data_IF_102199050011
#
_entry.id   IF_102199050011
#
_cell.length_a   1.000
_cell.length_b   1.000
_cell.length_c   1.000
_cell.angle_alpha   90.00
_cell.angle_beta   90.00
_cell.angle_gamma   90.00
#
_symmetry.space_group_name_H-M   'P 1'
#
loop_
_entity.id
_entity.type
_entity.pdbx_description
1 polymer ?
#
# COMPACT_ATOMS: atom_id res chain seq x y z
N UNK A 1 -45.42 -29.17 54.20
CA UNK A 1 -44.17 -28.32 53.80
C UNK A 1 -43.63 -28.15 52.78
N UNK A 2 -43.28 -27.57 52.13
CA UNK A 2 -42.85 -27.52 50.42
C UNK A 2 -42.00 -26.41 50.67
N UNK A 3 -40.44 -26.71 50.29
CA UNK A 3 -39.35 -26.05 50.43
C UNK A 3 -39.51 -25.25 48.49
N UNK A 4 -39.28 -24.14 49.17
CA UNK A 4 -38.84 -22.83 48.52
C UNK A 4 -38.00 -22.84 46.92
N UNK A 5 -39.05 -22.92 45.83
CA UNK A 5 -38.10 -22.91 44.34
C UNK A 5 -38.07 -21.42 43.93
N UNK A 6 -36.90 -21.04 43.38
CA UNK A 6 -36.39 -19.96 42.31
C UNK A 6 -36.21 -18.65 42.97
N UNK A 7 -35.70 -17.51 42.44
CA UNK A 7 -34.91 -17.84 41.34
C UNK A 7 -34.23 -16.18 40.94
N UNK A 8 -33.11 -15.83 41.69
CA UNK A 8 -32.89 -14.59 40.93
C UNK A 8 -31.36 -14.67 40.60
N UNK A 9 -31.31 -14.52 39.29
CA UNK A 9 -30.94 -13.83 38.15
C UNK A 9 -29.61 -12.91 38.82
N UNK A 10 -28.46 -14.01 38.54
CA UNK A 10 -27.25 -13.24 38.35
C UNK A 10 -26.89 -13.04 37.28
N UNK A 11 -26.37 -11.48 36.97
CA UNK A 11 -26.06 -10.35 35.51
C UNK A 11 -25.71 -11.33 34.68
N UNK A 12 -25.68 -10.91 33.43
CA UNK A 12 -25.36 -11.10 32.30
C UNK A 12 -23.71 -10.92 32.14
N UNK A 13 -22.48 -11.21 32.39
CA UNK A 13 -21.13 -11.56 32.21
C UNK A 13 -21.44 -11.19 30.59
N UNK A 14 -21.72 -11.11 29.59
CA UNK A 14 -21.42 -10.91 28.01
C UNK A 14 -20.87 -9.77 27.82
N UNK A 15 -19.92 -9.54 27.30
CA UNK A 15 -18.97 -10.38 26.45
C UNK A 15 -17.66 -10.24 26.60
N UNK A 16 -16.65 -10.60 26.68
CA UNK A 16 -15.04 -10.09 26.17
C UNK A 16 -14.32 -9.91 27.28
N UNK A 17 -14.66 -9.00 28.45
CA UNK A 17 -13.89 -8.83 29.40
C UNK A 17 -13.58 -9.44 30.24
N UNK A 18 -13.98 -11.01 29.82
CA UNK A 18 -13.72 -12.55 30.62
C UNK A 18 -12.63 -13.37 30.54
N UNK A 19 -11.85 -12.77 29.75
CA UNK A 19 -10.77 -13.14 28.35
C UNK A 19 -9.73 -13.36 29.38
N UNK A 20 -9.57 -12.14 30.16
CA UNK A 20 -8.32 -12.32 31.25
C UNK A 20 -7.29 -12.33 31.27
N UNK A 21 -6.61 -12.16 29.68
CA UNK A 21 -6.05 -11.92 29.03
C UNK A 21 -4.76 -10.84 29.37
N UNK A 22 -3.97 -11.05 30.46
CA UNK A 22 -2.64 -10.47 30.73
C UNK A 22 -2.32 -9.29 29.23
N UNK A 23 -2.65 -8.38 29.13
CA UNK A 23 -2.56 -7.20 28.13
C UNK A 23 -0.77 -7.42 28.13
N UNK A 24 -0.34 -7.11 28.91
CA UNK A 24 1.20 -7.71 29.43
C UNK A 24 1.85 -8.84 28.14
N UNK A 25 0.94 -9.95 28.73
CA UNK A 25 1.51 -11.24 27.89
C UNK A 25 0.90 -10.99 25.84
N UNK A 26 -0.19 -10.41 26.27
CA UNK A 26 -0.14 -10.51 24.45
C UNK A 26 1.08 -9.12 23.91
N UNK A 27 1.61 -7.97 24.14
CA UNK A 27 2.21 -7.46 24.19
C UNK A 27 3.83 -8.16 23.90
N UNK A 28 4.34 -8.74 25.10
CA UNK A 28 5.07 -9.51 24.84
C UNK A 28 5.44 -10.82 23.62
N UNK A 29 3.87 -11.30 23.92
CA UNK A 29 4.29 -12.42 22.47
C UNK A 29 4.32 -11.45 20.94
N UNK A 30 3.45 -10.48 21.13
CA UNK A 30 3.53 -9.64 19.52
C UNK A 30 4.98 -9.04 19.46
N UNK A 31 5.68 -8.63 20.40
CA UNK A 31 7.38 -8.07 20.17
C UNK A 31 7.82 -9.35 20.47
N UNK A 32 7.79 -10.61 20.67
CA UNK A 32 8.55 -11.80 20.56
C UNK A 32 8.70 -11.57 19.13
N UNK A 33 7.31 -12.09 18.41
CA UNK A 33 7.23 -12.18 16.74
C UNK A 33 8.15 -11.35 16.30
N UNK A 34 7.95 -9.54 16.56
CA UNK A 34 8.49 -8.63 15.71
C UNK A 34 10.45 -9.07 15.84
N UNK A 35 10.91 -8.97 17.05
CA UNK A 35 11.73 -9.31 16.97
C UNK A 35 12.54 -10.82 16.22
N UNK A 36 11.74 -11.43 16.22
CA UNK A 36 12.07 -13.20 15.85
C UNK A 36 12.54 -12.51 14.05
N UNK A 37 11.28 -11.63 13.54
CA UNK A 37 11.07 -10.98 11.89
C UNK A 37 12.22 -11.01 11.49
N UNK A 38 12.80 -9.84 12.61
CA UNK A 38 13.66 -8.19 12.50
C UNK A 38 14.95 -8.75 12.72
N UNK A 39 14.96 -10.11 13.40
CA UNK A 39 16.28 -11.13 13.23
C UNK A 39 16.29 -11.60 11.80
N UNK A 40 15.40 -12.59 11.48
CA UNK A 40 15.97 -12.77 10.22
C UNK A 40 15.90 -12.36 9.09
N UNK A 41 15.61 -10.53 9.16
CA UNK A 41 15.58 -9.65 8.12
C UNK A 41 16.77 -9.35 7.84
N UNK A 42 17.72 -9.31 9.06
CA UNK A 42 18.94 -8.56 9.54
C UNK A 42 20.03 -9.72 8.80
N UNK A 43 19.42 -10.97 9.41
CA UNK A 43 20.39 -12.35 8.60
C UNK A 43 20.35 -12.33 7.24
N UNK A 44 18.99 -12.27 6.70
CA UNK A 44 19.67 -12.48 5.52
C UNK A 44 20.06 -11.33 4.73
N UNK A 45 19.93 -10.07 5.30
CA UNK A 45 20.67 -8.71 4.92
C UNK A 45 22.10 -9.34 4.58
N UNK A 46 22.55 -9.37 5.62
CA UNK A 46 23.98 -9.95 6.33
C UNK A 46 24.30 -10.75 5.11
N UNK A 47 23.64 -12.04 4.79
CA UNK A 47 23.99 -12.60 3.83
C UNK A 47 24.59 -12.24 2.73
N UNK A 48 22.85 -11.87 2.34
CA UNK A 48 22.98 -11.03 1.25
C UNK A 48 24.27 -9.83 0.90
N UNK A 49 24.10 -9.00 1.39
CA UNK A 49 25.22 -8.16 1.50
C UNK A 49 26.40 -8.42 0.97
N UNK A 50 27.18 -9.50 2.39
CA UNK A 50 28.16 -10.34 2.04
C UNK A 50 28.54 -10.77 0.70
N UNK A 51 27.52 -11.01 0.02
CA UNK A 51 27.75 -11.55 -1.61
C UNK A 51 27.80 -10.47 -2.21
N UNK A 52 27.60 -9.45 -2.27
CA UNK A 52 27.22 -8.48 -3.18
C UNK A 52 29.01 -7.95 -3.61
N UNK A 53 29.75 -8.49 -4.55
CA UNK A 53 30.80 -7.92 -6.10
C UNK A 53 30.54 -7.41 -7.04
N UNK A 54 29.46 -6.30 -6.31
CA UNK A 54 29.13 -4.86 -6.99
C UNK A 54 29.99 -4.06 -7.09
N UNK A 55 30.92 -3.76 -8.05
CA UNK A 55 31.23 -2.38 -8.51
C UNK A 55 30.55 -1.12 -8.21
N UNK A 56 30.51 -1.02 -7.29
CA UNK A 56 29.75 0.65 -6.78
C UNK A 56 30.26 1.38 -7.72
N UNK A 57 29.02 1.54 -9.19
CA UNK A 57 29.47 2.71 -10.52
C UNK A 57 29.15 4.01 -9.57
N UNK A 58 29.81 4.42 -9.14
CA UNK A 58 29.47 6.29 -8.07
C UNK A 58 28.55 7.19 -9.18
N UNK A 59 28.71 6.91 -10.54
CA UNK A 59 27.79 7.72 -11.44
C UNK A 59 27.01 7.60 -11.20
N UNK A 60 26.36 6.13 -11.22
CA UNK A 60 24.85 6.12 -11.19
C UNK A 60 24.20 6.12 -9.83
N UNK A 61 24.88 6.17 -8.91
CA UNK A 61 24.77 6.81 -7.35
C UNK A 61 24.32 8.39 -7.81
N UNK A 62 25.02 8.49 -8.15
CA UNK A 62 25.34 10.24 -7.67
C UNK A 62 23.96 10.65 -8.70
N UNK A 63 23.88 10.04 -10.37
CA UNK A 63 21.92 10.59 -10.88
C UNK A 63 21.05 10.58 -10.23
N UNK A 64 20.73 9.32 -9.45
CA UNK A 64 19.83 8.54 -8.31
C UNK A 64 19.46 10.01 -7.43
N UNK A 65 20.82 10.17 -6.87
CA UNK A 65 21.11 11.25 -5.68
C UNK A 65 20.72 12.77 -6.14
N UNK A 66 20.77 13.40 -7.21
CA UNK A 66 20.50 13.95 -7.73
C UNK A 66 19.15 13.88 -7.74
N UNK A 67 18.22 12.80 -8.59
CA UNK A 67 17.14 12.49 -8.57
C UNK A 67 16.05 12.88 -6.97
N UNK A 68 16.88 12.26 -6.52
CA UNK A 68 16.27 12.16 -4.72
C UNK A 68 16.35 13.42 -4.33
N UNK A 69 17.00 14.17 -4.70
CA UNK A 69 17.20 15.62 -3.85
C UNK A 69 16.00 16.89 -4.65
N UNK A 70 16.01 16.61 -5.82
CA UNK A 70 15.41 17.32 -6.34
C UNK A 70 13.40 16.75 -5.74
N UNK A 71 13.31 15.60 -5.40
CA UNK A 71 11.66 14.79 -5.52
C UNK A 71 11.92 14.71 -3.99
N UNK A 72 12.80 14.52 -2.94
CA UNK A 72 12.57 14.85 -1.72
C UNK A 72 12.86 16.36 -1.30
N UNK A 73 12.72 17.27 -1.76
CA UNK A 73 11.93 18.08 -0.94
C UNK A 73 11.12 17.89 0.31
N UNK A 74 11.39 17.11 1.23
CA UNK A 74 11.32 16.57 2.55
C UNK A 74 10.45 17.93 3.40
N UNK A 75 9.62 18.77 2.51
CA UNK A 75 9.02 20.23 3.34
C UNK A 75 8.55 19.34 4.77
N UNK A 76 8.90 19.96 6.09
CA UNK A 76 8.77 19.73 7.57
C UNK A 76 7.33 19.16 8.00
N UNK A 77 6.57 19.89 6.48
CA UNK A 77 4.79 19.94 6.65
C UNK A 77 4.97 18.77 6.35
N UNK A 78 5.18 17.63 5.40
CA UNK A 78 4.52 16.13 5.30
C UNK A 78 4.97 15.28 6.78
N UNK A 79 5.96 15.71 7.46
CA UNK A 79 5.62 15.11 8.65
C UNK A 79 4.42 15.32 9.54
N UNK A 80 3.81 16.45 9.20
CA UNK A 80 2.94 17.09 10.59
C UNK A 80 1.45 15.82 10.37
N UNK A 81 1.09 14.90 9.87
CA UNK A 81 0.02 13.71 10.19
C UNK A 81 0.95 12.81 10.89
N UNK A 82 2.14 12.87 10.99
CA UNK A 82 2.85 11.84 11.65
C UNK A 82 3.00 12.18 13.23
N UNK A 83 3.11 13.92 13.34
CA UNK A 83 3.43 14.05 14.19
C UNK A 83 1.78 14.38 15.25
N UNK A 84 1.18 14.66 14.33
CA UNK A 84 -0.56 14.56 14.39
C UNK A 84 -0.94 13.04 14.91
N UNK A 85 -0.34 12.24 14.61
CA UNK A 85 -0.76 10.56 14.67
C UNK A 85 0.02 10.68 16.44
N UNK A 86 1.56 10.65 16.57
CA UNK A 86 2.27 10.77 18.09
C UNK A 86 1.65 11.80 18.73
N UNK A 87 0.76 12.94 18.76
CA UNK A 87 0.52 13.57 19.67
C UNK A 87 -1.00 12.96 20.10
N UNK A 88 -1.73 11.87 19.28
CA UNK A 88 -2.98 11.11 19.50
C UNK A 88 -2.61 9.89 20.14
N UNK A 89 -1.61 9.35 19.96
CA UNK A 89 -0.93 8.24 20.49
C UNK A 89 -0.64 8.69 22.03
N UNK A 90 0.06 9.65 22.32
CA UNK A 90 0.61 10.22 23.88
C UNK A 90 -0.52 10.51 24.63
N UNK A 91 -1.76 11.34 23.85
CA UNK A 91 -3.35 11.62 24.14
C UNK A 91 -3.59 10.45 24.93
N UNK A 92 -3.22 9.06 24.83
CA UNK A 92 -3.97 7.90 25.12
C UNK A 92 -5.52 7.70 24.42
N UNK A 93 -5.34 8.00 22.96
CA UNK A 93 -6.69 7.78 21.88
C UNK A 93 -6.89 6.24 21.98
N UNK A 94 -7.33 5.44 21.73
CA UNK A 94 -7.64 4.48 21.09
C UNK A 94 -7.16 3.95 19.68
N UNK A 95 -6.03 2.89 19.38
CA UNK A 95 -5.21 3.21 18.53
C UNK A 95 -5.71 3.19 17.12
N UNK A 96 -7.10 2.68 16.91
CA UNK A 96 -8.14 2.47 15.61
C UNK A 96 -8.20 4.05 15.42
N UNK A 97 -9.00 4.78 16.51
CA UNK A 97 -8.91 6.18 16.12
C UNK A 97 -8.18 7.38 15.76
N UNK A 98 -7.04 6.87 16.41
CA UNK A 98 -5.88 7.61 16.24
C UNK A 98 -5.68 7.63 14.72
N UNK A 99 -5.32 6.10 14.31
CA UNK A 99 -4.74 6.13 12.92
C UNK A 99 -5.87 6.66 11.96
N UNK A 100 -7.14 6.52 11.84
CA UNK A 100 -8.11 7.16 11.21
C UNK A 100 -8.23 8.48 11.18
N UNK A 101 -8.37 9.55 12.35
CA UNK A 101 -7.78 10.67 12.40
C UNK A 101 -6.39 11.71 11.61
N UNK A 102 -5.51 10.32 11.89
CA UNK A 102 -4.29 11.20 10.72
C UNK A 102 -4.13 10.25 9.65
N UNK A 103 -5.28 9.50 9.21
CA UNK A 103 -5.62 9.21 7.95
C UNK A 103 -6.01 10.31 6.85
N UNK A 104 -7.20 10.69 7.44
CA UNK A 104 -7.74 12.19 7.52
C UNK A 104 -7.38 13.57 7.20
N UNK A 105 -6.27 13.55 8.07
CA UNK A 105 -5.29 14.77 8.18
C UNK A 105 -4.82 14.94 7.28
N UNK A 106 -3.97 13.53 7.16
CA UNK A 106 -2.55 13.42 5.76
C UNK A 106 -3.76 13.62 4.44
N UNK A 107 -4.85 13.21 4.29
CA UNK A 107 -5.71 12.97 2.69
C UNK A 107 -6.10 14.79 2.51
N UNK A 108 -6.22 15.29 3.98
CA UNK A 108 -6.56 17.06 3.92
C UNK A 108 -5.27 16.91 3.00
N UNK A 109 -4.19 16.89 3.83
CA UNK A 109 -2.47 18.04 3.11
C UNK A 109 -2.08 17.51 2.13
N UNK A 110 -2.58 16.19 1.78
CA UNK A 110 -2.34 16.08 -0.13
C UNK A 110 -3.08 16.68 -0.86
N UNK A 111 -4.25 17.33 -0.63
CA UNK A 111 -4.88 17.94 -1.63
C UNK A 111 -4.32 19.48 -1.88
N UNK A 112 -3.70 20.09 -0.72
CA UNK A 112 -3.19 21.24 -0.64
C UNK A 112 -1.31 21.30 -1.49
N UNK A 113 -0.96 20.70 -1.04
CA UNK A 113 0.90 20.23 -1.37
C UNK A 113 1.02 19.18 -2.86
N UNK A 114 -0.31 18.41 -3.22
CA UNK A 114 0.08 17.10 -4.20
C UNK A 114 -1.31 17.49 -5.21
N UNK A 115 -1.83 18.43 -5.42
CA UNK A 115 -2.76 18.32 -6.36
C UNK A 115 -2.99 17.36 -7.45
N UNK A 116 -1.77 17.63 -8.63
CA UNK A 116 -1.22 16.90 -9.63
C UNK A 116 -1.41 15.27 -9.06
N UNK A 117 -1.18 15.09 -7.96
CA UNK A 117 -1.40 13.48 -7.42
C UNK A 117 -3.01 13.07 -7.46
N UNK A 118 -3.50 14.27 -7.53
CA UNK A 118 -5.16 13.35 -7.38
C UNK A 118 -5.88 13.70 -8.97
N UNK A 119 -5.26 14.48 -9.46
CA UNK A 119 -5.61 14.54 -11.03
C UNK A 119 -5.66 13.22 -11.65
N UNK A 120 -4.09 12.63 -11.35
CA UNK A 120 -3.71 11.33 -11.84
C UNK A 120 -4.26 10.14 -11.60
N UNK A 121 -4.85 10.20 -10.34
CA UNK A 121 -5.63 9.00 -9.56
C UNK A 121 -6.45 9.13 -9.84
N UNK A 122 -7.55 10.08 -10.03
CA UNK A 122 -9.08 10.19 -10.50
C UNK A 122 -9.05 11.19 -11.87
N UNK A 123 -9.25 10.17 -12.67
CA UNK A 123 -9.51 11.27 -14.05
C UNK A 123 -10.79 10.93 -14.40
N UNK A 124 -11.55 12.08 -13.96
CA UNK A 124 -12.54 12.56 -14.28
C UNK A 124 -12.81 13.44 -14.76
N UNK A 125 -13.65 13.72 -15.99
CA UNK A 125 -13.38 15.34 -16.67
C UNK A 125 -14.26 16.22 -16.46
N UNK A 126 -15.72 16.17 -15.36
CA UNK A 126 -16.56 16.87 -14.90
C UNK A 126 -16.77 17.37 -13.87
N UNK A 127 -15.86 17.17 -12.47
CA UNK A 127 -15.83 17.45 -11.54
C UNK A 127 -15.07 18.51 -10.79
N UNK A 128 -16.13 19.34 -9.86
CA UNK A 128 -15.03 20.43 -9.28
C UNK A 128 -14.03 20.34 -8.53
N UNK A 129 -13.00 21.11 -8.64
CA UNK A 129 -12.15 20.34 -8.06
C UNK A 129 -11.69 20.13 -6.67
N UNK A 130 -12.50 20.90 -5.77
CA UNK A 130 -12.73 20.17 -4.50
C UNK A 130 -12.93 18.80 -4.29
N UNK A 131 -14.66 18.54 -5.12
CA UNK A 131 -14.99 17.91 -4.73
C UNK A 131 -14.10 16.17 -5.27
N UNK A 132 -13.77 16.74 -6.42
CA UNK A 132 -12.71 15.35 -6.85
C UNK A 132 -11.26 15.09 -5.46
N UNK A 133 -11.48 16.19 -5.02
CA UNK A 133 -9.84 16.18 -3.90
C UNK A 133 -10.79 15.01 -2.55
N UNK A 134 -11.74 15.46 -2.43
CA UNK A 134 -12.19 14.57 -1.24
C UNK A 134 -12.77 13.29 -1.92
N UNK A 135 -13.23 12.61 -2.78
CA UNK A 135 -13.86 11.58 -3.94
C UNK A 135 -12.41 10.90 -3.79
N UNK A 136 -10.91 11.51 -4.52
CA UNK A 136 -9.66 10.90 -4.57
C UNK A 136 -9.11 10.17 -2.63
N UNK A 137 -9.22 11.45 -2.04
CA UNK A 137 -8.70 10.89 -0.47
C UNK A 137 -9.49 9.98 -0.12
N UNK A 138 -11.25 9.86 -0.39
CA UNK A 138 -11.71 8.77 0.44
C UNK A 138 -11.51 7.08 -0.59
N UNK A 139 -11.19 7.40 -1.40
CA UNK A 139 -11.28 5.75 -2.65
C UNK A 139 -10.00 5.57 -2.34
N UNK A 140 -8.75 6.20 -2.26
CA UNK A 140 -7.60 6.48 -1.72
C UNK A 140 -7.20 5.31 -0.25
N UNK A 141 -8.65 6.27 0.88
CA UNK A 141 -8.64 5.30 2.04
C UNK A 141 -8.91 3.99 2.05
N UNK A 142 -10.19 3.63 1.18
CA UNK A 142 -10.77 2.21 1.25
C UNK A 142 -9.94 1.60 0.43
N UNK A 143 -9.46 1.90 -1.10
CA UNK A 143 -9.03 0.88 -1.86
C UNK A 143 -7.42 0.79 -2.32
N UNK A 144 -7.09 1.89 -1.31
CA UNK A 144 -5.07 2.26 -1.52
C UNK A 144 -5.02 3.68 -2.64
N UNK A 145 -3.77 3.45 -2.30
CA UNK A 145 -3.45 4.69 -3.96
C UNK A 145 -2.85 3.52 -4.98
N UNK A 146 -3.36 3.72 -6.35
CA UNK A 146 -3.81 2.53 -7.53
C UNK A 146 -3.47 3.41 -8.93
N UNK A 147 -1.98 3.83 -9.02
CA UNK A 147 -1.77 4.79 -9.91
C UNK A 147 -1.48 3.79 -11.55
N UNK A 148 -3.07 3.84 -12.44
CA UNK A 148 -3.45 3.21 -13.46
C UNK A 148 -2.07 3.69 -13.94
N UNK A 149 -0.94 3.26 -14.33
CA UNK A 149 -0.06 3.77 -15.25
C UNK A 149 -1.10 3.19 -16.91
N UNK A 150 -1.10 4.81 -17.84
CA UNK A 150 -1.04 4.83 -18.80
C UNK A 150 0.18 4.36 -19.81
N UNK A 151 -0.23 3.22 -19.68
CA UNK A 151 0.92 2.45 -20.76
C UNK A 151 0.94 3.34 -22.36
N UNK A 152 1.80 4.11 -22.08
CA UNK A 152 1.70 5.07 -23.57
C UNK A 152 1.99 4.02 -24.63
N UNK A 153 1.17 3.91 -25.61
CA UNK A 153 1.42 2.46 -26.65
C UNK A 153 2.62 3.10 -27.44
N UNK A 154 2.72 4.72 -27.82
CA UNK A 154 3.76 5.23 -28.83
C UNK A 154 5.26 4.90 -27.98
N UNK A 155 5.63 4.26 -26.23
CA UNK A 155 6.93 4.06 -26.23
C UNK A 155 7.34 2.71 -26.03
N UNK A 156 6.60 2.07 -26.87
CA UNK A 156 7.75 0.09 -27.33
C UNK A 156 8.61 1.05 -27.70
N UNK A 157 9.80 0.11 -26.54
CA UNK A 157 10.89 -0.19 -27.39
C UNK A 157 11.00 -0.55 -28.89
N UNK A 158 11.63 -0.27 -29.89
CA UNK A 158 11.83 -0.77 -31.72
C UNK A 158 12.35 -2.22 -31.27
N UNK A 159 12.56 -3.06 -30.66
CA UNK A 159 12.07 -4.11 -30.06
C UNK A 159 11.59 -4.92 -29.70
N UNK A 160 10.39 -4.18 -29.00
CA UNK A 160 9.68 -5.24 -28.89
C UNK A 160 8.50 -5.04 -29.98
N UNK A 161 8.68 -4.23 -31.60
CA UNK A 161 7.53 -4.37 -32.45
C UNK A 161 7.77 -5.73 -33.23
N UNK A 162 9.28 -5.56 -33.66
CA UNK A 162 10.10 -6.75 -33.73
C UNK A 162 9.45 -8.09 -33.34
N UNK A 163 9.01 -8.68 -31.78
CA UNK A 163 8.45 -9.54 -31.52
C UNK A 163 7.02 -9.50 -31.98
N UNK A 164 6.21 -8.84 -31.61
CA UNK A 164 4.99 -8.55 -32.22
C UNK A 164 4.84 -8.90 -33.51
N UNK A 165 5.38 -8.51 -34.41
CA UNK A 165 5.73 -8.74 -35.95
C UNK A 165 5.66 -10.41 -36.04
N UNK A 166 7.41 -10.47 -36.03
CA UNK A 166 7.28 -12.24 -35.81
C UNK A 166 6.44 -13.21 -35.20
N UNK A 167 5.89 -12.89 -33.96
CA UNK A 167 4.61 -13.83 -33.41
C UNK A 167 3.07 -13.70 -34.71
N UNK A 168 2.96 -12.12 -35.47
CA UNK A 168 1.76 -12.34 -36.00
C UNK A 168 2.35 -12.76 -37.44
N UNK A 169 3.75 -12.90 -37.74
CA UNK A 169 3.97 -13.69 -39.29
C UNK A 169 3.99 -15.18 -38.87
N UNK A 170 4.22 -15.91 -38.01
CA UNK A 170 4.13 -17.16 -37.23
C UNK A 170 2.60 -17.89 -37.26
N UNK A 171 1.66 -16.25 -37.33
CA UNK A 171 0.03 -16.93 -36.53
C UNK A 171 -0.30 -16.84 -38.13
N UNK A 172 0.34 -16.11 -39.44
CA UNK A 172 -0.27 -16.08 -40.68
C UNK A 172 0.58 -16.92 -41.00
N UNK A 173 1.21 -17.54 -41.36
CA UNK A 173 1.99 -18.43 -41.88
C UNK A 173 1.24 -20.04 -41.10
N UNK A 174 1.09 -20.19 -40.27
CA UNK A 174 0.18 -21.38 -39.38
C UNK A 174 -1.73 -21.47 -40.23
N UNK A 175 -2.23 -19.92 -40.27
CA UNK A 175 -3.55 -19.81 -40.96
C UNK A 175 -3.37 -19.93 -42.68
N UNK A 176 -2.71 -19.92 -43.05
CA UNK A 176 -2.34 -20.34 -44.45
C UNK A 176 -2.06 -21.77 -44.83
N UNK A 177 -1.63 -22.52 -44.11
CA UNK A 177 -1.41 -23.87 -44.16
C UNK A 177 -2.85 -24.82 -43.53
N UNK A 178 -3.49 -24.23 -43.33
CA UNK A 178 -4.73 -25.03 -42.99
C UNK A 178 -6.08 -25.04 -43.67
N UNK A 179 -5.92 -24.58 -45.09
CA UNK A 179 -7.12 -25.05 -45.98
C UNK A 179 -6.98 -26.61 -46.81
N UNK A 180 -7.60 -27.64 -45.70
CA UNK A 180 -7.43 -28.59 -46.26
C UNK A 180 -8.79 -28.60 -46.96
N UNK A 181 -8.89 -29.18 -48.36
CA UNK A 181 -9.94 -29.44 -49.22
C UNK A 181 -10.61 -30.50 -48.53
N UNK A 182 -11.94 -30.97 -47.96
CA UNK A 182 -12.99 -31.82 -48.04
C UNK A 182 -13.53 -31.73 -49.42
N UNK A 183 -13.51 -32.30 -50.14
CA UNK A 183 -14.27 -32.45 -51.29
C UNK A 183 -14.06 -33.92 -52.42
N UNK A 184 -14.93 -34.75 -52.48
CA UNK A 184 -14.53 -36.38 -53.03
C UNK A 184 -15.39 -37.19 -52.11
#
# INVERSE_FOLDING_TARGET
MVTKSRRCLKAPYWPAQLNGVELYKHIRTQLWTNRSSGGHCLLAFILLGLNQHSAFDATVTNNELTRFNELFHITPWNLLPLIFLLALSVAKVPASLAIMCSALMAGIMTSFMQPQVIDRFIVEPDLASPLLAIKAVWIAMATGFQEKLRYRADRRPAVTRRYGQHVADDLADHRSGDVWHYGG
#
